data_IF_604074477309
#
_entry.id   IF_604074477309
#
_cell.length_a   1.000
_cell.length_b   1.000
_cell.length_c   1.000
_cell.angle_alpha   90.00
_cell.angle_beta   90.00
_cell.angle_gamma   90.00
#
_symmetry.space_group_name_H-M   'P 1'
#
loop_
_entity.id
_entity.type
_entity.pdbx_description
1 polymer ?
#
# COMPACT_ATOMS: atom_id res chain seq x y z
N UNK A 1 -16.24 -43.20 -24.74
CA UNK A 1 -16.58 -42.96 -23.73
C UNK A 1 -15.68 -41.49 -24.03
N UNK A 2 -16.12 -39.74 -23.81
CA UNK A 2 -14.99 -39.10 -23.55
C UNK A 2 -14.80 -39.57 -22.01
N UNK A 3 -13.32 -39.67 -21.96
CA UNK A 3 -12.73 -39.20 -20.19
C UNK A 3 -12.59 -37.74 -19.68
N UNK A 4 -13.67 -36.97 -18.75
CA UNK A 4 -13.30 -36.07 -18.66
C UNK A 4 -12.21 -35.58 -17.88
N UNK A 5 -11.20 -35.28 -18.38
CA UNK A 5 -9.55 -34.94 -18.11
C UNK A 5 -9.74 -33.64 -16.95
N UNK A 6 -9.91 -34.00 -15.70
CA UNK A 6 -9.80 -33.04 -14.79
C UNK A 6 -8.92 -31.85 -14.65
N UNK A 7 -9.46 -30.79 -15.27
CA UNK A 7 -8.94 -29.71 -15.45
C UNK A 7 -8.43 -28.93 -14.27
N UNK A 8 -7.66 -28.77 -14.16
CA UNK A 8 -6.92 -28.00 -13.02
C UNK A 8 -7.98 -26.19 -12.78
N UNK A 9 -8.72 -26.34 -11.74
CA UNK A 9 -9.63 -24.89 -11.92
C UNK A 9 -8.85 -24.31 -10.55
N UNK A 10 -7.81 -24.69 -10.58
CA UNK A 10 -7.12 -23.83 -9.04
C UNK A 10 -5.72 -24.06 -9.09
N UNK A 11 -4.89 -22.96 -8.24
CA UNK A 11 -3.43 -23.42 -8.29
C UNK A 11 -2.90 -22.44 -6.92
N UNK A 12 -1.93 -22.88 -6.10
CA UNK A 12 -1.75 -22.41 -4.68
C UNK A 12 -0.28 -22.01 -5.25
N UNK A 13 0.11 -20.86 -4.59
CA UNK A 13 1.26 -20.44 -4.83
C UNK A 13 1.90 -19.74 -3.44
N UNK A 14 2.96 -20.51 -2.72
CA UNK A 14 3.62 -19.89 -1.69
C UNK A 14 5.08 -18.68 -2.05
N UNK A 15 4.96 -17.42 -2.16
CA UNK A 15 6.23 -16.28 -2.61
C UNK A 15 7.24 -16.88 -1.54
N UNK A 16 8.29 -17.51 -2.12
CA UNK A 16 9.45 -17.60 -0.84
C UNK A 16 10.60 -16.65 -1.12
N UNK A 17 10.44 -15.97 -2.27
CA UNK A 17 11.58 -15.25 -2.90
C UNK A 17 11.24 -14.15 -3.58
N UNK A 18 11.25 -13.18 -4.03
CA UNK A 18 11.59 -12.42 -5.53
C UNK A 18 13.03 -11.79 -5.59
N UNK A 19 13.35 -12.55 -6.59
CA UNK A 19 14.78 -12.14 -7.21
C UNK A 19 14.74 -11.04 -7.88
N UNK A 20 15.84 -10.14 -6.98
CA UNK A 20 16.33 -8.64 -7.78
C UNK A 20 17.38 -8.92 -8.18
N UNK A 21 17.85 -8.06 -9.69
CA UNK A 21 19.17 -8.43 -9.99
C UNK A 21 20.53 -8.19 -9.60
N UNK A 22 20.77 -7.60 -8.28
CA UNK A 22 21.52 -8.11 -7.44
C UNK A 22 21.43 -9.24 -7.08
N UNK A 23 20.76 -9.91 -6.51
CA UNK A 23 20.24 -11.42 -6.19
C UNK A 23 21.15 -12.56 -7.32
N UNK A 24 20.83 -12.15 -8.77
CA UNK A 24 21.33 -12.77 -9.41
C UNK A 24 22.66 -13.03 -10.50
N UNK A 25 23.81 -11.68 -9.96
CA UNK A 25 24.80 -11.58 -10.23
C UNK A 25 25.42 -10.41 -10.87
N UNK A 26 26.41 -10.22 -11.80
CA UNK A 26 27.40 -9.24 -12.02
C UNK A 26 26.55 -9.64 -13.99
N UNK A 27 26.33 -10.62 -14.39
CA UNK A 27 25.68 -10.73 -15.72
C UNK A 27 24.04 -11.13 -15.27
N UNK A 28 23.35 -10.67 -16.19
CA UNK A 28 21.75 -11.00 -15.98
C UNK A 28 21.06 -11.84 -17.01
N UNK A 29 22.15 -12.12 -18.37
CA UNK A 29 22.05 -12.91 -19.23
C UNK A 29 23.00 -14.71 -18.83
N UNK A 30 23.42 -14.15 -17.48
CA UNK A 30 24.17 -15.33 -17.09
C UNK A 30 23.02 -16.74 -16.88
N UNK A 31 22.55 -17.85 -17.87
CA UNK A 31 21.72 -18.66 -17.33
C UNK A 31 22.04 -19.80 -16.22
N UNK A 32 20.93 -19.69 -15.55
CA UNK A 32 21.06 -20.35 -14.47
C UNK A 32 20.43 -21.94 -14.46
N UNK A 33 20.51 -23.46 -14.14
CA UNK A 33 20.43 -24.36 -14.42
C UNK A 33 18.93 -24.43 -13.48
N UNK A 34 17.72 -25.19 -13.85
CA UNK A 34 16.43 -25.61 -13.05
C UNK A 34 16.92 -26.64 -11.99
N UNK A 35 15.85 -26.88 -11.15
CA UNK A 35 16.11 -27.73 -10.03
C UNK A 35 15.02 -28.95 -10.31
N UNK A 36 15.71 -30.22 -10.06
CA UNK A 36 14.86 -31.25 -10.13
C UNK A 36 15.50 -31.84 -11.22
N UNK A 37 15.08 -33.28 -11.20
CA UNK A 37 15.85 -34.27 -11.99
C UNK A 37 15.54 -33.87 -13.55
N UNK A 38 14.43 -33.79 -13.78
CA UNK A 38 14.10 -33.41 -15.30
C UNK A 38 14.98 -32.37 -16.16
N UNK A 39 15.47 -31.30 -15.07
CA UNK A 39 16.12 -30.27 -15.46
C UNK A 39 17.33 -30.56 -16.69
N UNK A 40 18.03 -31.49 -16.49
CA UNK A 40 19.03 -31.88 -17.54
C UNK A 40 18.82 -31.61 -18.98
N UNK A 41 17.88 -31.34 -19.53
CA UNK A 41 17.06 -31.36 -20.54
C UNK A 41 16.94 -30.09 -21.30
N UNK A 42 17.42 -29.47 -20.42
CA UNK A 42 16.65 -27.78 -20.22
C UNK A 42 18.23 -27.12 -20.42
N UNK A 43 17.95 -25.90 -21.54
CA UNK A 43 19.47 -24.91 -21.49
C UNK A 43 19.44 -24.02 -20.75
N UNK A 44 18.57 -24.04 -19.31
CA UNK A 44 18.76 -23.09 -18.49
C UNK A 44 18.06 -22.05 -18.48
N UNK A 45 18.09 -21.08 -17.82
CA UNK A 45 17.59 -19.48 -17.85
C UNK A 45 17.74 -18.62 -17.27
N UNK A 46 17.81 -17.10 -17.92
CA UNK A 46 18.39 -15.85 -17.52
C UNK A 46 17.13 -15.16 -16.64
N UNK A 47 17.64 -14.27 -16.15
CA UNK A 47 16.86 -13.33 -15.39
C UNK A 47 15.97 -12.61 -15.87
N UNK A 48 16.32 -12.71 -17.09
CA UNK A 48 14.62 -12.01 -18.18
C UNK A 48 13.58 -13.01 -18.95
N UNK A 49 14.26 -14.14 -18.47
CA UNK A 49 13.19 -15.64 -18.30
C UNK A 49 12.75 -15.49 -17.01
N UNK A 50 13.02 -15.87 -15.91
CA UNK A 50 12.86 -15.63 -14.86
C UNK A 50 11.64 -14.33 -15.08
N UNK A 51 11.90 -13.48 -14.90
CA UNK A 51 11.05 -12.25 -14.97
C UNK A 51 9.70 -12.41 -15.54
N UNK A 52 9.94 -12.83 -17.13
CA UNK A 52 8.95 -13.42 -17.68
C UNK A 52 7.90 -14.23 -17.61
N UNK A 53 8.48 -15.50 -16.76
CA UNK A 53 8.10 -16.33 -16.53
C UNK A 53 7.02 -16.31 -15.09
N UNK A 54 7.04 -15.14 -14.29
CA UNK A 54 6.00 -14.92 -13.74
C UNK A 54 4.76 -14.19 -13.88
N UNK A 55 4.92 -13.02 -15.16
CA UNK A 55 3.71 -12.52 -15.97
C UNK A 55 3.34 -13.77 -16.71
N UNK A 56 3.63 -14.72 -17.14
CA UNK A 56 2.97 -15.81 -17.90
C UNK A 56 2.76 -16.99 -16.94
N UNK A 57 3.76 -17.52 -16.29
CA UNK A 57 3.04 -18.50 -14.86
C UNK A 57 1.29 -18.21 -14.30
N UNK A 58 1.77 -16.34 -14.24
CA UNK A 58 0.28 -16.08 -13.06
C UNK A 58 -0.88 -15.44 -14.01
N UNK A 59 -0.24 -15.83 -15.28
CA UNK A 59 -1.78 -15.31 -16.26
C UNK A 59 -1.70 -16.65 -17.27
N UNK A 60 -1.23 -17.64 -17.10
CA UNK A 60 -1.86 -19.04 -17.55
C UNK A 60 -3.69 -18.89 -17.35
N UNK A 61 -3.88 -19.64 -18.20
CA UNK A 61 -5.58 -20.18 -17.78
C UNK A 61 -6.04 -21.51 -18.65
N UNK A 62 -6.76 -22.50 -18.17
CA UNK A 62 -7.25 -23.34 -18.50
C UNK A 62 -8.39 -23.37 -19.78
N UNK A 63 -8.80 -24.69 -20.37
CA UNK A 63 -9.68 -24.43 -21.60
C UNK A 63 -11.11 -23.90 -21.17
N UNK A 64 -11.62 -23.86 -19.86
CA UNK A 64 -12.71 -23.27 -20.00
C UNK A 64 -12.65 -21.94 -19.22
N UNK A 65 -11.60 -21.22 -18.82
CA UNK A 65 -11.17 -19.65 -18.74
C UNK A 65 -11.80 -19.33 -17.20
N UNK A 66 -11.71 -20.99 -16.63
CA UNK A 66 -12.01 -20.80 -15.33
C UNK A 66 -10.85 -21.01 -13.98
N UNK A 67 -9.63 -20.87 -14.52
CA UNK A 67 -8.40 -21.09 -13.52
C UNK A 67 -8.75 -19.73 -12.95
N UNK A 68 -8.05 -20.36 -11.16
CA UNK A 68 -7.68 -19.05 -10.05
C UNK A 68 -6.25 -19.76 -9.97
N UNK A 69 -5.76 -18.53 -8.72
CA UNK A 69 -4.80 -18.94 -8.10
C UNK A 69 -4.96 -17.98 -6.72
N UNK A 70 -4.13 -19.00 -5.80
CA UNK A 70 -3.85 -18.05 -4.56
C UNK A 70 -2.89 -18.05 -4.41
N UNK A 71 -2.56 -16.31 -4.07
CA UNK A 71 -1.45 -16.53 -3.35
C UNK A 71 -1.03 -16.08 -2.36
N UNK A 72 0.06 -16.64 -1.35
CA UNK A 72 0.49 -15.57 -0.23
C UNK A 72 1.91 -15.39 0.33
N UNK A 73 2.38 -14.73 0.90
CA UNK A 73 3.91 -14.61 1.19
C UNK A 73 4.55 -15.58 2.46
N UNK A 74 5.60 -16.25 2.41
CA UNK A 74 6.08 -16.95 3.31
C UNK A 74 6.07 -16.36 4.45
N UNK A 75 5.38 -16.72 5.25
CA UNK A 75 5.95 -16.34 6.88
C UNK A 75 6.96 -16.33 7.62
N UNK A 76 7.09 -14.73 8.30
CA UNK A 76 8.53 -14.71 8.99
C UNK A 76 10.23 -14.62 7.85
N UNK A 77 9.41 -14.18 6.87
CA UNK A 77 10.43 -13.60 5.83
C UNK A 77 10.80 -12.10 5.22
N UNK A 78 11.75 -11.85 5.18
CA UNK A 78 12.16 -10.42 4.70
C UNK A 78 11.94 -10.15 3.49
N UNK A 79 11.29 -9.49 2.77
CA UNK A 79 11.12 -9.43 1.42
C UNK A 79 11.70 -7.87 0.73
N UNK A 80 12.70 -7.86 -0.52
CA UNK A 80 13.21 -6.82 -0.84
C UNK A 80 12.54 -6.88 -2.84
N UNK A 81 11.48 -5.88 -2.65
CA UNK A 81 10.81 -6.30 -4.57
C UNK A 81 11.73 -5.18 -5.49
N UNK A 82 12.03 -6.07 -6.37
CA UNK A 82 12.70 -5.31 -7.68
C UNK A 82 11.74 -4.73 -8.21
N UNK A 83 12.04 -3.38 -8.45
CA UNK A 83 11.41 -2.23 -9.96
C UNK A 83 10.04 -3.24 -10.20
N UNK A 84 10.14 -4.16 -11.05
CA UNK A 84 9.40 -4.86 -12.17
C UNK A 84 8.24 -5.46 -11.35
N UNK A 85 8.43 -5.45 -10.15
CA UNK A 85 7.17 -6.53 -9.13
C UNK A 85 5.87 -5.44 -8.99
N UNK A 86 6.18 -4.02 -8.70
CA UNK A 86 5.50 -3.36 -8.81
C UNK A 86 4.22 -3.41 -9.85
N UNK A 87 4.96 -3.63 -11.17
CA UNK A 87 4.02 -3.88 -12.51
C UNK A 87 3.46 -5.20 -12.16
N UNK A 88 3.82 -6.55 -11.42
CA UNK A 88 3.23 -7.51 -11.25
C UNK A 88 2.43 -7.45 -10.32
N UNK A 89 2.44 -6.81 -9.18
CA UNK A 89 1.94 -6.25 -8.31
C UNK A 89 0.33 -5.24 -8.76
N UNK A 90 0.49 -4.04 -9.62
CA UNK A 90 -0.79 -3.69 -10.15
C UNK A 90 -1.19 -4.36 -11.04
N UNK A 91 -1.04 -5.65 -11.75
CA UNK A 91 -2.10 -6.82 -12.44
C UNK A 91 -2.81 -7.43 -11.77
N UNK A 92 -1.85 -8.17 -10.62
CA UNK A 92 -2.39 -9.43 -10.11
C UNK A 92 -2.49 -9.57 -8.52
N UNK A 93 -1.65 -7.88 -7.94
CA UNK A 93 -1.80 -7.88 -6.44
C UNK A 93 -2.72 -6.75 -5.54
N UNK A 94 -3.13 -7.47 -4.86
CA UNK A 94 -4.55 -6.76 -4.00
C UNK A 94 -4.47 -5.52 -3.86
N UNK A 95 -5.61 -4.68 -3.79
CA UNK A 95 -6.06 -3.16 -3.45
C UNK A 95 -6.87 -3.29 -2.22
N UNK A 96 -7.29 -2.41 -1.82
CA UNK A 96 -7.91 -2.01 -0.35
C UNK A 96 -8.84 -2.11 -0.22
N UNK A 97 -9.72 -2.32 -1.52
CA UNK A 97 -11.07 -2.58 -1.20
C UNK A 97 -11.80 -4.13 -1.05
N UNK A 98 -10.55 -5.13 -1.19
CA UNK A 98 -11.01 -6.67 -0.70
C UNK A 98 -11.06 -6.82 0.65
N UNK A 99 -10.28 -5.87 1.77
CA UNK A 99 -9.67 -6.63 2.89
C UNK A 99 -11.43 -6.18 3.30
N UNK A 100 -11.32 -6.99 4.35
CA UNK A 100 -12.55 -7.44 5.21
C UNK A 100 -12.54 -6.35 6.22
N UNK A 101 -13.38 -6.16 7.09
CA UNK A 101 -13.33 -4.48 7.85
C UNK A 101 -12.45 -4.27 8.92
N UNK A 102 -11.96 -5.58 9.96
CA UNK A 102 -10.72 -5.46 11.13
C UNK A 102 -9.43 -5.25 10.32
N UNK A 103 -9.03 -5.98 9.11
CA UNK A 103 -8.45 -5.87 8.00
C UNK A 103 -8.02 -4.85 7.65
N UNK A 104 -9.24 -4.04 7.24
CA UNK A 104 -9.03 -3.09 6.31
C UNK A 104 -8.76 -1.67 7.70
N UNK A 105 -9.21 -1.77 8.57
CA UNK A 105 -8.85 -0.86 9.71
C UNK A 105 -7.30 -1.44 10.60
N UNK A 106 -6.82 -2.62 10.06
CA UNK A 106 -5.00 -2.82 10.72
C UNK A 106 -4.57 -2.23 9.50
N UNK A 107 -5.25 -1.99 8.72
CA UNK A 107 -4.31 -1.54 6.96
C UNK A 107 -4.42 -0.11 7.05
N UNK A 108 -5.34 0.66 7.37
CA UNK A 108 -5.45 1.80 7.69
C UNK A 108 -4.31 2.32 9.07
N UNK A 109 -4.41 1.63 9.69
CA UNK A 109 -3.53 2.08 10.84
C UNK A 109 -1.86 1.98 10.87
N UNK A 110 -1.54 0.54 9.69
CA UNK A 110 -0.45 0.34 9.44
C UNK A 110 -0.15 1.55 8.02
N UNK A 111 -0.69 1.98 7.43
CA UNK A 111 -0.73 2.80 6.15
C UNK A 111 -0.43 4.14 6.96
N UNK A 112 -0.58 4.61 8.46
CA UNK A 112 -0.66 5.93 9.21
C UNK A 112 0.67 5.64 10.35
N UNK A 113 1.26 4.80 9.90
CA UNK A 113 2.46 4.52 10.67
C UNK A 113 3.77 3.70 10.12
N UNK A 114 3.36 3.06 8.93
CA UNK A 114 4.88 2.42 8.02
C UNK A 114 5.57 3.55 7.35
N UNK A 115 6.91 3.57 7.81
CA UNK A 115 7.70 3.69 6.65
C UNK A 115 8.65 3.00 6.13
N UNK A 116 8.99 2.80 5.01
CA UNK A 116 10.78 2.34 4.33
C UNK A 116 11.21 2.59 3.38
N UNK A 117 12.30 3.64 3.93
CA UNK A 117 13.52 4.60 3.14
C UNK A 117 13.65 4.13 1.69
N UNK A 118 13.30 4.79 1.22
CA UNK A 118 13.61 4.70 -0.32
C UNK A 118 12.59 3.40 -1.23
N UNK A 119 11.90 3.17 -0.63
CA UNK A 119 10.75 2.44 -1.39
C UNK A 119 9.69 2.80 -2.06
N UNK A 120 9.52 2.83 -3.22
CA UNK A 120 8.86 2.95 -4.15
C UNK A 120 7.29 2.45 -4.37
N UNK A 121 7.59 1.24 -3.55
CA UNK A 121 6.68 0.02 -3.55
C UNK A 121 5.33 0.20 -2.95
N UNK A 122 4.06 0.34 -3.66
CA UNK A 122 2.56 0.01 -2.72
C UNK A 122 2.50 -0.66 -1.53
N UNK A 123 1.89 0.21 -0.80
CA UNK A 123 1.49 0.48 0.72
C UNK A 123 0.69 -0.81 0.97
N UNK A 124 -0.19 -1.85 0.14
CA UNK A 124 -1.03 -3.07 0.25
C UNK A 124 0.25 -4.26 -0.50
N UNK A 125 1.50 -4.02 -1.20
CA UNK A 125 2.76 -4.81 -1.55
C UNK A 125 3.39 -4.92 0.32
N UNK A 126 4.06 -3.82 0.70
CA UNK A 126 4.15 -4.04 2.17
C UNK A 126 3.56 -4.79 3.52
N UNK A 127 2.01 -4.62 3.63
CA UNK A 127 1.04 -4.96 4.00
C UNK A 127 1.00 -6.53 3.90
N UNK A 128 0.41 -7.08 2.49
CA UNK A 128 0.22 -8.43 2.55
C UNK A 128 1.75 -9.36 2.81
N UNK A 129 2.92 -8.78 1.90
CA UNK A 129 4.32 -9.72 2.69
C UNK A 129 4.63 -9.55 3.87
N UNK A 130 4.48 -9.00 4.77
CA UNK A 130 5.14 -8.53 6.33
C UNK A 130 4.06 -9.60 7.22
N UNK A 131 2.24 -9.56 6.70
CA UNK A 131 1.60 -10.16 7.71
C UNK A 131 1.18 -11.78 6.66
N UNK A 132 1.85 -12.24 5.67
CA UNK A 132 1.63 -13.11 5.05
C UNK A 132 0.20 -13.29 4.41
N UNK A 133 -0.50 -12.47 4.65
CA UNK A 133 -1.91 -12.40 3.58
C UNK A 133 -2.21 -13.16 2.57
N UNK A 134 -2.97 -14.22 2.24
CA UNK A 134 -3.04 -14.72 1.38
C UNK A 134 -4.31 -13.77 0.17
N UNK A 135 -4.22 -14.02 -0.85
CA UNK A 135 -5.77 -12.90 -1.86
C UNK A 135 -5.55 -14.70 -3.12
N UNK A 136 -6.91 -14.58 -3.66
CA UNK A 136 -7.36 -15.01 -4.66
C UNK A 136 -7.04 -14.35 -5.83
N UNK A 137 -6.36 -14.26 -7.23
CA UNK A 137 -6.53 -13.92 -8.29
C UNK A 137 -7.42 -14.79 -9.47
N UNK A 138 -8.12 -14.27 -10.43
CA UNK A 138 -8.80 -14.45 -11.36
C UNK A 138 -8.55 -13.81 -12.74
N UNK A 139 -8.49 -14.38 -13.80
CA UNK A 139 -9.12 -13.42 -15.27
C UNK A 139 -9.62 -14.08 -16.03
N UNK A 140 -10.55 -13.15 -16.51
CA UNK A 140 -11.41 -13.51 -18.14
C UNK A 140 -11.12 -12.55 -19.37
N UNK A 141 -11.42 -13.40 -20.22
CA UNK A 141 -11.83 -12.18 -21.32
C UNK A 141 -12.92 -11.60 -20.96
N UNK A 142 -13.10 -10.47 -21.84
CA UNK A 142 -14.32 -9.46 -21.65
C UNK A 142 -14.08 -8.19 -23.20
N UNK A 143 -15.56 -8.51 -23.65
CA UNK A 143 -15.54 -7.61 -24.73
C UNK A 143 -16.23 -5.71 -24.43
N UNK A 144 -15.26 -5.11 -24.31
CA UNK A 144 -15.57 -3.68 -23.68
C UNK A 144 -16.29 -3.38 -24.99
N UNK A 145 -17.69 -2.76 -25.37
CA UNK A 145 -18.01 -2.24 -25.83
C UNK A 145 -17.33 -0.54 -25.76
N UNK A 146 -17.02 -0.19 -27.40
CA UNK A 146 -16.92 1.05 -27.60
C UNK A 146 -18.29 2.21 -27.51
N UNK A 147 -18.26 3.29 -27.03
CA UNK A 147 -19.19 4.54 -27.35
C UNK A 147 -19.43 4.92 -28.16
N UNK A 148 -18.31 4.75 -29.09
CA UNK A 148 -18.15 5.19 -31.03
C UNK A 148 -18.45 3.82 -31.79
N UNK A 149 -19.13 3.70 -31.56
CA UNK A 149 -19.93 2.73 -32.79
C UNK A 149 -19.06 2.35 -34.62
N UNK A 150 -18.40 3.33 -34.52
CA UNK A 150 -16.81 3.34 -35.94
C UNK A 150 -15.72 2.45 -35.74
N UNK A 151 -16.31 1.66 -33.85
CA UNK A 151 -14.99 1.05 -33.63
C UNK A 151 -15.23 -0.45 -33.20
N UNK A 152 -14.69 -1.90 -33.72
CA UNK A 152 -15.06 -2.77 -33.02
C UNK A 152 -14.53 -2.60 -31.68
N UNK A 153 -15.61 -3.39 -30.44
CA UNK A 153 -14.94 -3.98 -29.44
C UNK A 153 -14.19 -4.55 -29.25
N UNK A 154 -13.57 -4.21 -28.16
CA UNK A 154 -12.41 -4.06 -27.33
C UNK A 154 -12.26 -5.48 -26.47
N UNK A 155 -11.59 -6.59 -26.99
CA UNK A 155 -11.37 -7.93 -26.32
C UNK A 155 -9.87 -7.57 -25.06
N UNK A 156 -10.22 -7.64 -24.42
CA UNK A 156 -9.84 -6.86 -22.92
C UNK A 156 -9.44 -8.49 -22.01
N UNK A 157 -8.39 -8.15 -20.90
CA UNK A 157 -8.06 -9.50 -19.71
C UNK A 157 -8.62 -8.82 -18.94
N UNK A 158 -9.70 -8.90 -18.68
CA UNK A 158 -10.41 -9.01 -17.24
C UNK A 158 -9.75 -9.32 -16.19
N UNK A 159 -8.75 -8.77 -14.68
CA UNK A 159 -8.66 -9.63 -13.44
C UNK A 159 -9.64 -9.30 -12.64
N UNK A 160 -10.02 -10.39 -11.62
CA UNK A 160 -10.69 -9.82 -10.66
C UNK A 160 -9.78 -10.51 -9.34
N UNK A 161 -10.17 -10.04 -8.33
CA UNK A 161 -9.14 -10.05 -7.22
C UNK A 161 -10.29 -10.49 -6.19
N UNK A 162 -10.06 -11.45 -5.22
CA UNK A 162 -10.57 -11.72 -4.08
C UNK A 162 -9.52 -11.73 -2.68
N UNK A 163 -10.70 -11.71 -1.58
CA UNK A 163 -9.97 -12.15 -0.65
C UNK A 163 -10.12 -13.57 -0.06
N UNK A 164 -9.47 -14.58 0.41
CA UNK A 164 -9.20 -15.52 1.07
C UNK A 164 -10.15 -15.86 2.21
N UNK A 165 -11.52 -16.21 2.84
CA UNK A 165 -12.32 -16.07 3.77
C UNK A 165 -11.95 -16.86 5.12
N UNK A 166 -11.45 -18.33 4.23
CA UNK A 166 -11.05 -19.16 5.29
C UNK A 166 -9.62 -19.06 5.86
N UNK A 167 -9.11 -17.66 6.21
CA UNK A 167 -7.64 -17.71 6.91
C UNK A 167 -7.82 -16.41 7.82
N UNK A 168 -6.74 -17.05 9.49
CA UNK A 168 -6.64 -16.45 10.28
C UNK A 168 -5.72 -15.43 10.40
N UNK A 169 -6.32 -14.12 9.51
CA UNK A 169 -5.78 -13.06 9.69
C UNK A 169 -5.52 -11.90 10.83
N UNK A 170 -5.83 -12.74 12.09
CA UNK A 170 -5.88 -11.81 13.40
C UNK A 170 -4.33 -11.33 13.57
N UNK A 171 -3.42 -11.74 13.05
CA UNK A 171 -1.84 -11.05 12.88
C UNK A 171 -1.92 -10.17 12.53
N UNK A 172 -2.95 -9.75 11.51
CA UNK A 172 -3.06 -7.78 10.66
C UNK A 172 -4.15 -7.46 11.52
N UNK A 173 -4.95 -7.69 12.77
CA UNK A 173 -5.69 -6.86 13.49
C UNK A 173 -4.75 -5.67 13.66
N UNK A 174 -5.26 -4.69 14.18
CA UNK A 174 -4.86 -3.22 14.81
C UNK A 174 -3.87 -3.68 15.95
N UNK A 175 -4.60 -4.09 16.72
CA UNK A 175 -3.63 -4.65 18.24
C UNK A 175 -2.37 -5.42 17.66
N UNK A 176 -2.07 -6.49 16.95
CA UNK A 176 -1.10 -6.84 16.01
C UNK A 176 0.24 -6.30 15.54
N UNK A 177 -0.61 -5.59 14.60
CA UNK A 177 -0.39 -4.72 14.19
C UNK A 177 1.02 -3.57 14.88
N UNK A 178 0.43 -3.07 16.32
CA UNK A 178 0.96 -2.12 16.87
C UNK A 178 2.14 -2.93 17.80
N UNK A 179 1.56 -4.33 18.17
CA UNK A 179 2.83 -5.30 18.78
C UNK A 179 3.88 -5.79 17.65
N UNK A 180 3.87 -5.72 16.41
CA UNK A 180 4.43 -5.54 15.02
C UNK A 180 5.49 -4.64 15.34
N UNK A 181 5.01 -3.26 15.42
CA UNK A 181 5.84 -2.39 15.32
C UNK A 181 6.35 -1.87 16.14
N UNK A 182 5.95 -2.61 17.79
CA UNK A 182 6.84 -2.34 18.81
C UNK A 182 8.27 -3.47 18.78
N UNK A 183 7.98 -4.37 17.64
CA UNK A 183 9.21 -5.25 17.52
C UNK A 183 10.09 -4.80 16.20
N UNK A 184 9.59 -3.78 15.67
CA UNK A 184 10.05 -3.36 14.52
C UNK A 184 10.43 -1.91 14.18
N UNK A 185 10.90 -0.96 14.92
CA UNK A 185 11.19 0.02 15.40
C UNK A 185 11.37 0.67 13.52
N UNK A 186 12.35 0.33 13.01
CA UNK A 186 12.78 0.40 11.72
C UNK A 186 12.23 1.13 11.00
N UNK A 187 10.90 -0.05 10.97
CA UNK A 187 9.53 0.37 9.89
C UNK A 187 8.66 1.54 10.47
N UNK A 188 8.70 1.91 11.44
CA UNK A 188 7.68 3.18 11.83
C UNK A 188 8.09 4.40 10.54
N UNK A 189 7.51 5.23 10.59
CA UNK A 189 7.51 6.76 10.16
C UNK A 189 8.57 7.30 11.35
N UNK A 190 9.60 7.81 10.75
CA UNK A 190 10.64 8.86 11.73
C UNK A 190 9.08 9.93 11.90
N UNK A 191 8.95 10.56 13.36
CA UNK A 191 8.50 11.36 13.87
C UNK A 191 9.02 12.64 13.51
N UNK A 192 8.09 13.99 13.43
CA UNK A 192 8.51 15.09 12.95
C UNK A 192 9.87 15.20 13.36
N UNK A 193 10.91 16.28 12.98
CA UNK A 193 12.09 16.64 13.65
C UNK A 193 11.74 17.24 15.11
N UNK A 194 10.64 18.09 15.22
CA UNK A 194 10.57 18.92 16.65
C UNK A 194 9.58 18.29 17.31
N UNK A 195 8.66 17.68 16.19
CA UNK A 195 8.11 16.73 17.70
C UNK A 195 9.14 15.56 18.54
N UNK A 196 10.03 14.69 17.54
CA UNK A 196 11.26 13.65 18.16
C UNK A 196 11.80 14.71 19.27
N UNK A 197 12.65 15.87 18.71
CA UNK A 197 12.94 16.85 19.51
C UNK A 197 12.21 17.02 21.23
N UNK A 198 10.73 17.50 21.24
CA UNK A 198 10.14 17.82 22.50
C UNK A 198 10.26 16.20 22.75
N UNK A 199 9.79 15.05 22.83
CA UNK A 199 9.51 14.18 23.04
C UNK A 199 11.25 13.48 23.83
N UNK A 200 11.91 13.71 23.31
CA UNK A 200 13.15 13.29 23.49
C UNK A 200 13.62 14.60 24.73
N UNK A 201 13.80 15.82 25.00
CA UNK A 201 13.11 17.08 25.64
C UNK A 201 12.36 16.04 26.87
N UNK A 202 11.29 16.36 26.63
CA UNK A 202 9.93 15.80 27.73
C UNK A 202 10.67 14.01 28.49
N UNK A 203 11.52 13.67 27.93
CA UNK A 203 12.15 12.03 28.49
C UNK A 203 13.46 12.38 29.76
N UNK A 204 14.08 13.07 28.73
CA UNK A 204 15.31 14.24 29.64
C UNK A 204 14.81 14.48 30.69
N UNK A 205 13.88 15.17 30.80
CA UNK A 205 13.27 15.93 32.04
C UNK A 205 12.66 15.36 32.74
N UNK A 206 11.77 14.20 32.31
CA UNK A 206 10.96 12.86 33.44
C UNK A 206 11.97 12.83 34.23
N UNK A 207 13.16 12.31 33.50
CA UNK A 207 14.92 11.56 34.47
C UNK A 207 15.02 12.39 35.49
N UNK A 208 15.31 13.73 34.75
CA UNK A 208 15.86 14.65 35.69
C UNK A 208 14.85 14.57 37.17
N UNK A 209 13.84 15.03 36.63
CA UNK A 209 13.08 15.65 38.22
C UNK A 209 12.74 13.76 39.06
N UNK A 210 12.81 13.14 38.38
CA UNK A 210 13.08 11.49 39.31
C UNK A 210 14.11 11.51 39.94
N UNK A 211 15.18 12.08 39.73
CA UNK A 211 16.33 12.45 40.79
C UNK A 211 16.46 13.04 41.96
N UNK A 212 15.29 13.89 42.25
CA UNK A 212 15.16 14.58 43.51
C UNK A 212 14.83 14.08 44.52
N UNK A 213 15.74 13.57 45.46
CA UNK A 213 15.83 13.19 46.61
C UNK A 213 15.04 13.91 48.08
N UNK A 214 14.92 15.29 47.59
CA UNK A 214 14.08 16.05 48.83
C UNK A 214 13.05 16.80 47.84
N UNK A 215 12.58 17.64 48.52
CA UNK A 215 11.30 18.02 48.03
C UNK A 215 11.99 19.71 47.44
N UNK A 216 12.85 20.45 48.51
CA UNK A 216 13.32 21.50 47.85
C UNK A 216 13.79 21.37 46.39
N UNK A 217 14.78 20.54 46.22
CA UNK A 217 15.83 19.70 44.67
C UNK A 217 14.73 19.65 44.07
N UNK A 218 13.31 19.23 43.95
CA UNK A 218 12.27 18.74 42.92
C UNK A 218 11.88 20.03 42.78
N UNK A 219 11.56 21.23 43.60
CA UNK A 219 11.03 22.29 42.81
C UNK A 219 12.12 23.32 42.21
N UNK A 220 13.50 23.35 42.78
CA UNK A 220 14.11 23.69 41.68
C UNK A 220 14.26 23.63 40.37
N UNK A 221 14.24 21.96 40.10
CA UNK A 221 14.39 21.25 39.14
C UNK A 221 13.19 21.49 38.51
N UNK A 222 12.13 21.55 38.65
CA UNK A 222 10.71 22.26 38.18
C UNK A 222 10.94 23.52 37.73
N UNK A 223 11.93 24.54 38.33
CA UNK A 223 12.15 25.90 38.00
C UNK A 223 12.77 26.17 37.14
N UNK A 224 13.98 25.73 37.17
CA UNK A 224 14.92 25.27 36.02
C UNK A 224 14.57 24.81 34.57
N UNK A 225 13.64 23.97 34.61
CA UNK A 225 13.23 23.20 33.31
C UNK A 225 12.05 23.87 32.70
N UNK A 226 11.22 24.48 33.60
CA UNK A 226 9.88 25.78 33.24
C UNK A 226 10.92 26.66 32.74
N UNK A 227 11.99 27.39 32.68
CA UNK A 227 12.86 28.14 32.51
C UNK A 227 13.06 28.10 30.97
N UNK A 228 14.07 26.78 30.87
CA UNK A 228 14.56 26.53 29.94
C UNK A 228 13.20 26.40 28.82
N UNK A 229 12.31 26.07 28.61
CA UNK A 229 11.43 26.25 28.17
C UNK A 229 10.97 26.93 27.60
N UNK A 230 10.37 28.42 28.32
CA UNK A 230 10.41 29.32 28.52
C UNK A 230 11.47 30.06 27.27
N UNK A 231 12.52 30.14 27.60
CA UNK A 231 13.74 30.74 26.71
C UNK A 231 14.00 29.90 25.33
N UNK A 232 13.84 28.42 25.06
CA UNK A 232 13.03 28.19 23.63
C UNK A 232 12.25 28.35 22.49
N UNK A 233 10.68 28.84 23.26
CA UNK A 233 9.85 29.20 23.02
C UNK A 233 10.28 30.51 22.20
N UNK A 234 10.98 31.47 22.57
CA UNK A 234 11.05 32.50 22.20
C UNK A 234 11.40 32.73 21.01
N UNK A 235 12.40 31.69 20.76
CA UNK A 235 13.41 31.61 19.51
C UNK A 235 12.86 31.23 18.06
N UNK A 236 11.46 31.02 17.92
CA UNK A 236 10.83 30.95 17.02
C UNK A 236 9.55 32.02 16.49
N UNK A 237 9.30 33.23 16.80
CA UNK A 237 8.55 34.50 16.78
C UNK A 237 9.07 34.97 15.91
N UNK A 238 10.61 35.48 16.40
CA UNK A 238 10.56 36.72 15.68
C UNK A 238 11.57 37.06 14.31
N UNK A 239 11.21 36.47 13.41
CA UNK A 239 11.69 36.77 11.88
C UNK A 239 10.63 37.85 11.14
N UNK A 240 9.93 38.54 11.49
CA UNK A 240 9.51 39.48 9.94
C UNK A 240 9.64 41.13 10.77
N UNK A 241 10.11 42.13 10.15
CA UNK A 241 10.09 43.47 10.39
C UNK A 241 11.50 43.87 11.08
N UNK A 242 12.57 45.07 10.76
CA UNK A 242 12.29 45.95 10.29
C UNK A 242 13.48 46.47 9.51
N UNK A 243 13.37 46.86 8.17
CA UNK A 243 14.14 48.13 7.90
C UNK A 243 13.47 48.32 6.31
N UNK A 244 13.46 49.84 5.19
CA UNK A 244 14.51 50.51 5.78
C UNK A 244 13.54 51.83 6.05
N UNK A 245 14.04 52.85 6.88
CA UNK A 245 13.29 54.61 6.95
C UNK A 245 14.12 55.82 5.85
N UNK A 246 13.65 56.65 5.13
CA UNK A 246 13.63 58.02 4.76
C UNK A 246 12.48 58.92 5.15
N UNK A 247 13.33 59.92 5.46
CA UNK A 247 11.89 61.10 5.61
C UNK A 247 11.76 62.15 5.13
N UNK A 248 10.75 62.59 5.16
CA UNK A 248 10.28 63.98 4.83
C UNK A 248 10.62 64.87 3.46
N UNK A 249 9.83 65.41 2.60
CA UNK A 249 8.43 65.56 2.85
C UNK A 249 7.54 65.76 1.16
N UNK A 250 6.94 66.68 1.19
CA UNK A 250 5.87 67.92 1.74
C UNK A 250 4.25 67.80 1.27
N UNK A 251 3.45 69.10 1.53
CA UNK A 251 2.18 69.30 0.64
C UNK A 251 2.06 68.88 -0.59
N UNK A 252 0.73 68.15 -1.58
CA UNK A 252 -0.46 69.01 -0.83
C UNK A 252 -1.65 67.96 -1.70
N UNK A 253 -2.73 68.15 -1.79
CA UNK A 253 -4.20 67.71 -1.83
C UNK A 253 -3.98 67.32 -3.83
N UNK A 254 -4.93 66.45 -4.08
CA UNK A 254 -6.50 66.69 -4.45
C UNK A 254 -6.87 65.30 -5.52
N UNK A 255 -8.06 65.06 -4.98
CA UNK A 255 -9.35 64.34 -5.80
C UNK A 255 -8.85 62.44 -6.19
N UNK A 256 -10.31 62.19 -5.59
CA UNK A 256 -10.67 60.65 -6.37
C UNK A 256 -11.16 60.92 -7.77
N UNK A 257 -11.12 59.84 -8.52
CA UNK A 257 -11.97 59.32 -9.16
C UNK A 257 -12.08 58.23 -9.53
N UNK A 258 -13.16 57.31 -9.78
CA UNK A 258 -13.79 56.42 -10.07
C UNK A 258 -13.89 55.97 -11.58
N UNK A 259 -13.64 54.55 -12.19
CA UNK A 259 -14.39 54.33 -13.09
C UNK A 259 -14.85 52.92 -13.04
N UNK A 260 -15.76 52.50 -13.74
CA UNK A 260 -16.63 50.71 -13.72
C UNK A 260 -17.27 50.46 -14.81
N UNK A 261 -17.48 49.44 -15.05
CA UNK A 261 -18.13 48.42 -15.96
C UNK A 261 -17.47 47.52 -16.80
N UNK A 262 -18.27 46.41 -17.37
CA UNK A 262 -19.59 45.67 -17.22
C UNK A 262 -19.44 44.63 -17.38
N UNK A 263 -20.18 43.89 -17.36
CA UNK A 263 -20.54 42.32 -17.56
C UNK A 263 -22.48 42.11 -17.70
N UNK A 264 -22.59 41.44 -18.43
CA UNK A 264 -23.84 41.10 -19.06
C UNK A 264 -24.41 40.38 -20.02
N UNK A 265 -24.81 39.52 -20.68
CA UNK A 265 -25.80 38.43 -19.87
C UNK A 265 -27.04 37.65 -20.51
N UNK A 266 -27.53 36.95 -20.07
CA UNK A 266 -28.53 35.87 -21.19
C UNK A 266 -27.98 34.60 -21.68
N UNK A 267 -28.78 33.32 -21.63
CA UNK A 267 -29.65 33.01 -21.36
C UNK A 267 -30.80 32.35 -22.16
N UNK A 268 -30.63 31.02 -21.99
CA UNK A 268 -32.24 30.75 -22.77
C UNK A 268 -32.60 28.89 -22.08
N UNK A 269 -33.48 28.45 -21.51
CA UNK A 269 -34.13 27.33 -20.79
C UNK A 269 -34.77 26.19 -21.72
N UNK A 270 -34.61 25.03 -21.76
CA UNK A 270 -36.14 23.96 -22.27
C UNK A 270 -35.61 22.94 -21.30
N UNK A 271 -36.95 22.14 -20.93
CA UNK A 271 -36.86 21.18 -20.49
C UNK A 271 -37.84 19.73 -20.96
N UNK A 272 -37.64 18.67 -19.98
CA UNK A 272 -38.46 17.36 -20.36
C UNK A 272 -38.45 16.66 -18.98
N UNK A 273 -38.76 15.91 -19.14
CA UNK A 273 -39.12 14.52 -17.71
C UNK A 273 -39.87 13.34 -18.56
N UNK A 274 -39.32 12.57 -16.98
CA UNK A 274 -40.02 10.43 -17.45
C UNK A 274 -38.66 10.05 -17.88
N UNK A 275 -38.46 8.66 -17.77
CA UNK A 275 -39.76 7.75 -16.68
C UNK A 275 -38.53 6.59 -15.46
N UNK A 276 -39.63 6.52 -14.94
CA UNK A 276 -38.82 5.24 -13.56
C UNK A 276 -38.77 4.22 -14.60
N UNK A 277 -38.40 2.85 -14.17
CA UNK A 277 -38.31 1.86 -14.56
C UNK A 277 -37.63 1.08 -13.59
N UNK A 278 -38.25 -0.15 -12.59
CA UNK A 278 -37.86 -0.72 -12.02
C UNK A 278 -37.48 -2.54 -12.62
N UNK A 279 -37.14 -3.43 -11.76
CA UNK A 279 -37.17 -5.14 -12.08
C UNK A 279 -36.25 -5.49 -12.90
N UNK A 280 -36.03 -6.41 -12.73
CA UNK A 280 -35.75 -7.37 -11.58
C UNK A 280 -34.27 -8.72 -11.34
N UNK A 281 -34.21 -9.15 -10.91
CA UNK A 281 -33.73 -10.41 -10.50
C UNK A 281 -32.81 -10.89 -11.63
N UNK A 282 -31.55 -11.34 -11.15
CA UNK A 282 -30.53 -12.47 -11.11
C UNK A 282 -29.98 -12.83 -10.03
N UNK A 283 -30.35 -13.96 -9.81
CA UNK A 283 -29.87 -14.85 -8.59
C UNK A 283 -28.24 -14.67 -8.49
N UNK A 284 -28.13 -14.62 -6.39
CA UNK A 284 -27.13 -14.82 -6.23
C UNK A 284 -26.87 -16.15 -5.82
N UNK A 285 -26.46 -16.82 -6.44
CA UNK A 285 -26.14 -18.19 -6.45
C UNK A 285 -24.67 -18.34 -5.55
N UNK A 286 -24.53 -18.89 -4.20
CA UNK A 286 -23.92 -19.40 -3.24
C UNK A 286 -22.87 -20.94 -3.83
N UNK A 287 -21.88 -20.39 -4.60
CA UNK A 287 -21.05 -22.02 -5.18
C UNK A 287 -19.82 -21.58 -3.69
N UNK A 288 -19.65 -22.85 -2.82
CA UNK A 288 -18.58 -23.36 -2.53
C UNK A 288 -17.30 -22.50 -1.88
N UNK A 289 -16.86 -23.40 -0.85
CA UNK A 289 -15.79 -22.73 -0.78
C UNK A 289 -14.54 -23.87 -1.12
N UNK A 290 -13.87 -24.00 -1.90
CA UNK A 290 -13.37 -24.32 -3.21
C UNK A 290 -11.70 -24.75 -2.22
N UNK A 291 -11.56 -24.86 -1.33
CA UNK A 291 -10.15 -24.15 -0.18
C UNK A 291 -10.25 -24.72 0.83
N UNK A 292 -10.25 -26.41 0.93
CA UNK A 292 -10.35 -27.04 2.08
C UNK A 292 -8.88 -27.40 2.52
N UNK A 293 -7.96 -26.53 2.37
CA UNK A 293 -6.33 -26.51 2.84
C UNK A 293 -6.39 -26.11 4.59
N UNK A 294 -6.47 -26.55 5.21
CA UNK A 294 -5.68 -26.28 6.47
C UNK A 294 -4.09 -25.60 6.56
N UNK A 295 -4.13 -24.85 5.94
CA UNK A 295 -2.70 -24.20 6.50
C UNK A 295 -2.01 -24.03 7.36
N UNK A 296 -2.24 -24.78 9.15
CA UNK A 296 -1.53 -25.01 10.13
C UNK A 296 -1.23 -26.25 9.85
N UNK A 297 -1.08 -26.95 9.00
CA UNK A 297 -0.67 -28.39 8.72
C UNK A 297 0.59 -28.37 7.56
N UNK A 298 0.94 -27.27 7.19
CA UNK A 298 1.87 -27.09 6.23
C UNK A 298 3.62 -26.63 7.25
N UNK A 299 3.28 -26.86 8.53
CA UNK A 299 4.93 -25.96 9.23
C UNK A 299 5.70 -27.81 9.75
N UNK A 300 5.35 -28.72 9.10
CA UNK A 300 6.27 -30.22 9.61
C UNK A 300 7.02 -30.69 8.92
N UNK A 301 6.76 -30.28 7.21
CA UNK A 301 7.46 -31.17 6.35
C UNK A 301 8.96 -30.05 5.52
N UNK A 302 9.98 -30.98 5.59
CA UNK A 302 11.35 -30.83 4.79
C UNK A 302 11.83 -29.91 6.13
N UNK A 303 12.82 -30.34 6.87
CA UNK A 303 14.45 -30.56 7.23
C UNK A 303 15.60 -30.38 6.47
#
# INVERSE_FOLDING_TARGET
MHVSQAYYTHSTYQILKVLRPSDWGNDLNRLQSFSGPESQNYPGYSYWDYQGAWFNTFTYQNIENKHSCLFFFKKNKTYSFPIWFNRFWSLIGPNEFILPSPILEGFKFFKSKFSQPNSTMPMTLHFFSKFALPWIFQWRFEFVKNNNQAFPPLLVRQGSIKWWDAYDAGAAHKTQIQNWFSKNPQFLLPLDRETTQFLQQRSTNAILLATAKNKDAYIKQLEDTLSQIKEGTSSSSDKKEVSSKKKTEKKSKKKISKKKKQVSSSSSDSSSAASISTEEDFAQSNEDDCFGIDLSKIEESQL
#
